data_IF_411752461926
#
_entry.id   IF_411752461926
#
_cell.length_a   1.000
_cell.length_b   1.000
_cell.length_c   1.000
_cell.angle_alpha   90.00
_cell.angle_beta   90.00
_cell.angle_gamma   90.00
#
_symmetry.space_group_name_H-M   'P 1'
#
loop_
_entity.id
_entity.type
_entity.pdbx_description
1 polymer ?
#
# COMPACT_ATOMS: atom_id res chain seq x y z
N UNK A 1 -22.62 -8.68 -17.12
CA UNK A 1 -21.39 -8.69 -16.95
C UNK A 1 -21.09 -7.56 -15.84
N UNK A 2 -21.39 -7.94 -14.54
CA UNK A 2 -21.64 -6.82 -13.38
C UNK A 2 -19.73 -7.17 -13.07
N UNK A 3 -18.52 -6.13 -13.57
CA UNK A 3 -17.77 -6.03 -12.39
C UNK A 3 -17.82 -5.33 -11.41
N UNK A 4 -17.68 -6.51 -10.72
CA UNK A 4 -17.78 -5.67 -8.82
C UNK A 4 -16.32 -5.30 -8.23
N UNK A 5 -16.49 -4.14 -7.83
CA UNK A 5 -14.98 -3.38 -7.56
C UNK A 5 -15.13 -3.84 -6.30
N UNK A 6 -14.33 -5.05 -6.26
CA UNK A 6 -13.94 -4.76 -4.41
C UNK A 6 -12.82 -3.91 -4.41
N UNK A 7 -13.26 -2.89 -3.54
CA UNK A 7 -12.34 -1.31 -3.71
C UNK A 7 -12.38 -1.01 -2.18
N UNK A 8 -11.00 -1.76 -1.57
CA UNK A 8 -10.46 -1.13 -0.49
C UNK A 8 -9.69 -0.16 -0.46
N UNK A 9 -9.67 0.92 0.16
CA UNK A 9 -8.68 2.10 0.31
C UNK A 9 -8.75 2.22 1.92
N UNK A 10 -7.57 2.22 2.26
CA UNK A 10 -6.84 2.38 3.38
C UNK A 10 -5.74 3.63 3.41
N UNK A 11 -5.62 4.63 4.43
CA UNK A 11 -4.88 5.39 4.64
C UNK A 11 -4.71 5.40 6.62
N UNK A 12 -3.70 5.62 6.81
CA UNK A 12 -2.61 5.48 8.46
C UNK A 12 -1.88 6.51 8.27
N UNK A 13 -1.90 7.11 9.24
CA UNK A 13 -0.94 8.30 9.38
C UNK A 13 -0.29 7.58 10.85
N UNK A 14 1.10 7.62 11.58
CA UNK A 14 1.55 7.27 12.75
C UNK A 14 2.96 8.27 12.46
N UNK A 15 2.37 8.78 14.61
CA UNK A 15 3.33 9.76 14.51
C UNK A 15 4.45 9.15 15.55
N UNK A 16 6.01 8.91 15.27
CA UNK A 16 6.92 8.73 16.04
C UNK A 16 7.48 9.65 16.82
N UNK A 17 7.48 9.24 18.14
CA UNK A 17 8.64 10.28 19.16
C UNK A 17 10.06 9.15 19.68
N UNK A 18 10.54 9.41 18.65
CA UNK A 18 11.99 8.73 19.65
C UNK A 18 13.22 8.56 18.10
N UNK A 19 14.53 8.81 18.34
CA UNK A 19 15.89 8.99 17.74
C UNK A 19 15.62 7.15 16.77
N UNK A 20 15.06 7.43 15.63
CA UNK A 20 15.50 5.88 14.52
C UNK A 20 16.88 5.57 14.75
N UNK A 21 17.39 5.02 14.96
CA UNK A 21 18.75 4.66 15.21
C UNK A 21 18.95 4.34 13.35
N UNK A 22 19.40 5.36 12.83
CA UNK A 22 19.52 5.42 10.96
C UNK A 22 18.95 6.75 10.13
N UNK A 23 18.42 7.24 10.92
CA UNK A 23 18.67 9.17 10.54
C UNK A 23 19.57 9.93 10.94
N UNK A 24 20.68 10.12 10.66
CA UNK A 24 21.97 11.06 11.29
C UNK A 24 21.04 12.27 11.02
N UNK A 25 21.42 13.46 11.96
CA UNK A 25 21.14 14.71 11.62
C UNK A 25 19.64 15.07 11.76
N UNK A 26 19.24 15.54 12.74
CA UNK A 26 18.06 16.14 13.30
C UNK A 26 17.52 17.48 12.39
N UNK A 27 16.63 17.62 11.50
CA UNK A 27 16.36 18.93 10.40
C UNK A 27 16.19 19.90 11.74
N UNK A 28 17.32 21.23 11.63
CA UNK A 28 16.31 22.04 12.14
C UNK A 28 14.97 22.74 11.66
N UNK A 29 14.55 22.36 10.13
CA UNK A 29 13.77 22.98 10.37
C UNK A 29 12.62 22.39 9.18
N UNK A 30 11.61 21.90 9.36
CA UNK A 30 10.31 21.10 8.64
C UNK A 30 10.66 20.43 7.04
N UNK A 31 11.23 21.99 6.91
CA UNK A 31 11.16 21.34 5.13
C UNK A 31 12.09 20.16 4.42
N UNK A 32 13.43 20.74 5.38
CA UNK A 32 14.63 19.59 5.33
C UNK A 32 14.05 17.99 6.16
N UNK A 33 13.42 18.10 6.99
CA UNK A 33 12.99 17.03 7.48
C UNK A 33 11.90 15.98 6.09
N UNK A 34 11.39 16.93 5.66
CA UNK A 34 10.00 16.47 4.66
C UNK A 34 11.17 16.15 3.48
N UNK A 35 11.79 16.48 3.05
CA UNK A 35 12.74 16.67 1.71
C UNK A 35 13.67 15.50 1.47
N UNK A 36 14.22 15.01 3.01
CA UNK A 36 15.03 13.82 3.54
C UNK A 36 13.89 12.28 4.20
N UNK A 37 12.93 12.70 3.94
CA UNK A 37 11.71 11.05 4.09
C UNK A 37 12.25 10.26 2.88
N UNK A 38 11.62 9.20 3.33
CA UNK A 38 11.66 7.75 2.42
C UNK A 38 10.69 7.32 2.06
N UNK A 39 10.64 7.58 0.29
CA UNK A 39 9.38 6.52 0.17
C UNK A 39 9.33 5.12 0.14
N UNK A 40 8.34 4.98 0.47
CA UNK A 40 8.13 3.24 0.33
C UNK A 40 6.93 2.59 -1.10
N UNK A 41 7.06 1.72 -1.80
CA UNK A 41 6.06 1.34 -2.76
C UNK A 41 6.36 -0.10 -2.52
N UNK A 42 4.75 -0.93 -2.52
CA UNK A 42 4.46 -2.14 -2.16
C UNK A 42 4.09 -2.32 -3.81
N UNK A 43 3.97 -3.47 -4.78
CA UNK A 43 2.85 -3.71 -5.46
C UNK A 43 2.64 -4.99 -5.19
N UNK A 44 1.86 -5.65 -5.17
CA UNK A 44 1.55 -7.27 -4.96
C UNK A 44 0.50 -7.10 -6.00
N UNK A 45 0.71 -8.47 -7.43
CA UNK A 45 -0.36 -8.79 -8.15
C UNK A 45 -0.63 -10.20 -7.65
N UNK A 46 -1.75 -10.71 -7.41
CA UNK A 46 -2.17 -12.15 -7.29
C UNK A 46 -3.35 -12.59 -8.42
N UNK A 47 -2.79 -13.54 -9.46
CA UNK A 47 -3.81 -14.10 -10.54
C UNK A 47 -3.73 -15.69 -9.57
N UNK A 48 -5.24 -15.86 -9.77
CA UNK A 48 -5.93 -16.92 -9.08
C UNK A 48 -6.38 -17.48 -10.27
N UNK A 49 -5.86 -19.11 -10.67
CA UNK A 49 -6.89 -19.64 -11.86
C UNK A 49 -7.81 -21.09 -11.05
N UNK A 50 -9.08 -21.79 -11.20
CA UNK A 50 -9.65 -22.53 -10.45
C UNK A 50 -9.84 -23.13 -11.53
N UNK A 51 -9.08 -24.39 -11.31
CA UNK A 51 -9.56 -25.37 -12.80
C UNK A 51 -10.48 -26.29 -12.13
N UNK A 52 -11.40 -26.08 -12.04
CA UNK A 52 -12.73 -27.52 -12.03
C UNK A 52 -12.71 -28.46 -12.84
N UNK A 53 -12.79 -29.78 -12.61
CA UNK A 53 -13.43 -30.38 -13.42
C UNK A 53 -14.90 -30.69 -13.17
N UNK A 54 -15.60 -30.01 -13.41
CA UNK A 54 -17.03 -30.05 -13.43
C UNK A 54 -17.46 -28.89 -14.72
N UNK A 55 -19.04 -29.28 -14.98
CA UNK A 55 -19.12 -28.48 -16.66
C UNK A 55 -19.97 -26.80 -15.95
N UNK A 56 -19.06 -26.02 -15.13
CA UNK A 56 -19.38 -24.82 -14.84
C UNK A 56 -18.23 -24.27 -14.63
N UNK A 57 -17.62 -23.42 -15.64
CA UNK A 57 -16.77 -22.07 -15.60
C UNK A 57 -15.59 -22.40 -15.14
N UNK A 58 -14.53 -21.88 -15.90
CA UNK A 58 -13.23 -21.38 -15.32
C UNK A 58 -13.70 -20.11 -14.31
N UNK A 59 -12.62 -20.05 -13.28
CA UNK A 59 -12.98 -18.61 -12.76
C UNK A 59 -11.63 -17.96 -12.43
N UNK A 60 -11.25 -17.25 -13.65
CA UNK A 60 -10.23 -16.36 -13.33
C UNK A 60 -10.16 -15.20 -12.44
N UNK A 61 -9.67 -15.05 -11.60
CA UNK A 61 -9.27 -13.58 -10.68
C UNK A 61 -8.13 -13.20 -10.10
N UNK A 62 -8.22 -11.88 -11.00
CA UNK A 62 -7.14 -10.71 -10.72
C UNK A 62 -6.94 -9.89 -10.01
N UNK A 63 -6.37 -9.48 -9.15
CA UNK A 63 -6.53 -9.00 -7.77
C UNK A 63 -4.87 -8.04 -7.71
N UNK A 64 -5.11 -6.57 -7.78
CA UNK A 64 -3.89 -5.79 -7.58
C UNK A 64 -3.75 -4.72 -5.99
N UNK A 65 -3.10 -5.16 -5.43
CA UNK A 65 -2.39 -4.46 -4.14
C UNK A 65 -1.70 -3.37 -4.43
N UNK A 66 -1.37 -2.21 -4.60
CA UNK A 66 -0.69 -1.25 -4.32
C UNK A 66 -0.48 -0.31 -2.76
N UNK A 67 0.28 -0.35 -2.28
CA UNK A 67 1.15 0.50 -1.06
C UNK A 67 1.45 1.15 -1.26
N UNK A 68 1.16 2.75 -0.91
CA UNK A 68 2.19 3.56 -1.18
C UNK A 68 2.54 4.21 0.32
N UNK A 69 3.65 4.56 0.73
CA UNK A 69 4.15 5.36 1.85
C UNK A 69 5.17 6.29 1.77
N UNK A 70 5.16 6.70 2.88
CA UNK A 70 6.47 8.02 2.94
C UNK A 70 6.65 8.24 4.67
N UNK A 71 7.68 8.12 4.89
CA UNK A 71 8.36 8.14 6.31
C UNK A 71 9.22 9.55 5.96
N UNK A 72 8.88 10.67 6.77
CA UNK A 72 9.85 11.70 7.09
C UNK A 72 11.19 11.65 7.63
N UNK A 73 12.28 12.62 7.26
CA UNK A 73 13.37 12.29 7.94
C UNK A 73 12.83 12.72 9.51
N UNK A 74 14.09 12.96 10.51
CA UNK A 74 13.62 13.57 11.85
C UNK A 74 13.66 14.71 11.99
N UNK A 75 12.38 15.50 12.48
CA UNK A 75 12.41 16.76 12.62
C UNK A 75 12.67 17.24 14.12
N UNK A 76 13.55 17.14 15.16
CA UNK A 76 14.09 17.59 16.38
C UNK A 76 13.48 15.93 17.05
N UNK A 77 13.94 14.70 16.32
CA UNK A 77 13.38 13.73 17.01
C UNK A 77 11.78 12.90 17.08
N UNK A 78 10.91 14.20 16.22
CA UNK A 78 10.12 13.61 15.64
C UNK A 78 10.08 12.76 14.76
N UNK A 79 9.05 12.21 13.79
CA UNK A 79 8.91 11.60 12.64
C UNK A 79 7.20 11.19 11.99
N UNK A 80 7.24 11.82 11.25
CA UNK A 80 5.61 11.18 10.53
C UNK A 80 5.77 10.16 9.67
N UNK A 81 4.97 9.18 9.90
CA UNK A 81 5.09 7.76 8.46
C UNK A 81 3.38 8.22 8.15
N UNK A 82 2.94 8.24 6.85
CA UNK A 82 1.70 8.31 5.99
C UNK A 82 1.93 7.10 5.24
N UNK A 83 0.61 6.13 5.08
CA UNK A 83 1.03 5.27 4.11
C UNK A 83 -0.87 5.29 3.52
N UNK A 84 -0.91 4.64 2.53
CA UNK A 84 -2.21 4.39 1.49
C UNK A 84 -2.08 3.22 0.78
N UNK A 85 -3.01 2.28 1.09
CA UNK A 85 -3.42 0.92 0.47
C UNK A 85 -4.41 1.06 -0.53
N UNK A 86 -3.86 0.54 -1.49
CA UNK A 86 -5.01 0.43 -2.52
C UNK A 86 -5.41 -1.16 -3.15
N UNK A 87 -6.59 -1.84 -2.40
CA UNK A 87 -6.95 -2.89 -3.19
C UNK A 87 -8.04 -3.02 -4.32
N UNK A 88 -7.41 -3.73 -5.35
CA UNK A 88 -8.16 -3.48 -6.71
C UNK A 88 -8.51 -4.99 -7.30
N UNK A 89 -9.58 -5.28 -7.86
CA UNK A 89 -9.80 -6.23 -8.35
C UNK A 89 -9.79 -5.64 -9.97
N UNK A 90 -9.69 -6.56 -10.79
CA UNK A 90 -9.17 -6.28 -12.23
C UNK A 90 -9.65 -7.08 -13.06
N UNK A 91 -9.79 -8.51 -12.87
CA UNK A 91 -10.46 -9.44 -13.59
C UNK A 91 -11.42 -10.41 -12.14
N UNK A 92 -12.85 -10.42 -12.27
CA UNK A 92 -13.81 -11.41 -11.65
C UNK A 92 -14.76 -11.83 -13.06
N UNK A 93 -14.19 -13.13 -13.47
CA UNK A 93 -15.44 -13.81 -13.87
C UNK A 93 -16.07 -14.91 -12.84
N UNK A 94 -16.70 -14.06 -11.86
CA UNK A 94 -17.37 -14.45 -10.89
C UNK A 94 -19.28 -14.63 -11.46
N UNK A 95 -19.73 -15.50 -12.03
CA UNK A 95 -20.68 -15.67 -12.16
C UNK A 95 -21.24 -17.47 -11.61
N UNK A 96 -21.61 -16.83 -10.48
CA UNK A 96 -23.13 -17.38 -9.90
C UNK A 96 -23.51 -18.19 -11.00
#
# INVERSE_FOLDING_TARGET
>A
MSITFIRNLLAAVLLVLGGFPGFSASADNLDAAIASGSPSLDIRMRYENVDQNNPLKQADALTVRTRLGYMTGDFRALAAFVEMENTTALIEDYNS
#
